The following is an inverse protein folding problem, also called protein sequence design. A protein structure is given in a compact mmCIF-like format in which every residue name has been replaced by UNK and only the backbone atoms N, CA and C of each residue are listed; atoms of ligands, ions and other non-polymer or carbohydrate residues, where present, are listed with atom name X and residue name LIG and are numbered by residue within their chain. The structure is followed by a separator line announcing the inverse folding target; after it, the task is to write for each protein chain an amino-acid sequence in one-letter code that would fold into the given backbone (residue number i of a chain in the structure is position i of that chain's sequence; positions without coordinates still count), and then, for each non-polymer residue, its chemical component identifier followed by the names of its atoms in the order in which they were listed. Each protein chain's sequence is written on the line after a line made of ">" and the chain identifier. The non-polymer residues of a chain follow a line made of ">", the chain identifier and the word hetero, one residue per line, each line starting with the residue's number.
data_IF_587834878697
#
_entry.id   IF_587834878697
#
_cell.length_a   1.000
_cell.length_b   1.000
_cell.length_c   1.000
_cell.angle_alpha   90.00
_cell.angle_beta   90.00
_cell.angle_gamma   90.00
#
_symmetry.space_group_name_H-M   'P 1'
#
loop_
_entity.id
_entity.type
_entity.pdbx_description
1 polymer ?
#
# COMPACT_ATOMS: atom_id res chain seq x y z
N UNK A 1 11.72 -43.59 50.16
CA UNK A 1 10.72 -44.87 50.29
C UNK A 1 10.28 -45.17 49.31
N UNK A 2 10.09 -45.78 48.44
CA UNK A 2 9.87 -47.08 48.28
C UNK A 2 8.99 -47.22 47.82
N UNK A 3 7.80 -48.30 47.17
CA UNK A 3 8.42 -49.38 46.42
C UNK A 3 7.19 -49.29 45.29
N UNK A 4 7.08 -49.57 43.92
CA UNK A 4 7.65 -51.55 43.44
C UNK A 4 6.53 -51.54 43.39
N UNK A 5 5.87 -52.37 42.79
CA UNK A 5 5.83 -53.24 41.23
C UNK A 5 4.29 -53.89 41.17
N UNK A 6 4.08 -54.53 40.06
CA UNK A 6 5.07 -55.59 39.33
C UNK A 6 3.70 -55.93 38.12
N UNK A 7 3.94 -56.01 36.95
CA UNK A 7 3.82 -57.17 36.00
C UNK A 7 2.72 -58.29 36.38
N UNK A 8 1.43 -59.04 35.24
CA UNK A 8 1.79 -60.14 34.79
C UNK A 8 1.04 -60.50 33.76
N UNK A 9 1.73 -61.23 32.91
CA UNK A 9 0.73 -61.24 31.49
C UNK A 9 -0.09 -62.57 31.84
N UNK A 10 -0.64 -63.15 31.07
CA UNK A 10 -0.64 -64.76 30.60
C UNK A 10 -1.77 -64.75 29.84
N UNK A 11 -1.33 -65.19 28.45
CA UNK A 11 -1.73 -66.02 27.39
C UNK A 11 -2.61 -67.27 27.39
N UNK A 12 -3.81 -67.71 26.87
CA UNK A 12 -4.16 -68.95 25.84
C UNK A 12 -5.89 -68.86 25.39
N UNK A 13 -5.13 -68.92 24.23
CA UNK A 13 -5.69 -70.70 22.85
C UNK A 13 -7.47 -70.62 22.97
N UNK A 14 -8.30 -70.32 22.19
CA UNK A 14 -8.56 -71.88 21.56
C UNK A 14 -10.21 -71.62 21.15
N UNK A 15 -10.36 -71.26 19.86
CA UNK A 15 -11.01 -72.19 18.71
C UNK A 15 -12.36 -71.99 18.51
N UNK A 16 -12.76 -71.81 17.37
CA UNK A 16 -13.95 -72.17 16.71
C UNK A 16 -15.36 -71.55 16.98
N UNK A 17 -16.09 -71.14 16.44
CA UNK A 17 -16.94 -71.17 14.90
C UNK A 17 -18.13 -70.64 14.79
N UNK A 18 -18.70 -70.37 13.74
CA UNK A 18 -20.03 -69.97 12.77
C UNK A 18 -20.50 -68.92 12.96
N UNK A 19 -20.45 -68.27 12.00
CA UNK A 19 -21.81 -67.46 10.77
C UNK A 19 -22.70 -66.89 11.48
N UNK A 20 -23.05 -65.73 11.46
CA UNK A 20 -24.31 -64.86 10.61
C UNK A 20 -24.08 -63.88 10.23
N UNK A 21 -24.67 -63.89 9.05
CA UNK A 21 -24.61 -62.32 8.13
C UNK A 21 -25.45 -61.25 8.94
N UNK A 22 -24.74 -60.29 9.19
CA UNK A 22 -25.38 -58.73 9.58
C UNK A 22 -24.95 -58.18 8.04
N UNK A 23 -25.65 -57.59 7.58
CA UNK A 23 -25.39 -56.45 6.74
C UNK A 23 -24.66 -55.16 7.56
N UNK A 24 -23.61 -54.25 7.14
CA UNK A 24 -23.95 -53.49 7.56
C UNK A 24 -23.53 -52.18 6.64
N UNK A 25 -24.56 -51.60 6.61
CA UNK A 25 -24.59 -50.07 5.36
C UNK A 25 -22.68 -49.27 5.32
N UNK A 26 -21.99 -49.39 4.61
CA UNK A 26 -20.52 -48.81 4.34
C UNK A 26 -21.50 -47.05 4.65
N UNK A 27 -21.01 -45.94 5.28
CA UNK A 27 -21.22 -44.88 4.64
C UNK A 27 -19.93 -44.29 3.78
N UNK A 28 -21.11 -43.58 3.07
CA UNK A 28 -20.60 -43.29 1.33
C UNK A 28 -19.15 -42.29 1.59
N UNK A 29 -18.04 -42.47 1.53
CA UNK A 29 -16.94 -41.84 1.35
C UNK A 29 -17.46 -40.58 0.37
N UNK A 30 -17.61 -39.77 0.86
CA UNK A 30 -18.03 -38.27 -0.09
C UNK A 30 -16.26 -37.93 -0.46
N UNK A 31 -16.50 -38.51 -1.80
CA UNK A 31 -14.85 -37.91 -2.44
C UNK A 31 -15.50 -37.00 -3.09
N UNK A 32 -14.84 -35.66 -2.14
CA UNK A 32 -14.68 -34.66 -2.93
C UNK A 32 -13.52 -34.74 -3.68
N UNK A 33 -13.63 -34.92 -5.10
CA UNK A 33 -12.91 -34.63 -6.58
C UNK A 33 -12.54 -33.54 -6.05
N UNK A 34 -11.20 -32.63 -5.65
CA UNK A 34 -10.43 -31.82 -5.88
C UNK A 34 -10.40 -31.93 -7.23
N UNK A 35 -11.27 -30.58 -8.28
CA UNK A 35 -11.22 -30.50 -9.54
C UNK A 35 -9.78 -29.78 -9.71
N UNK A 36 -9.04 -30.95 -10.57
CA UNK A 36 -8.07 -30.29 -10.89
C UNK A 36 -8.06 -29.00 -12.07
N UNK A 37 -7.39 -27.75 -11.21
CA UNK A 37 -7.34 -26.15 -11.98
C UNK A 37 -7.07 -26.47 -13.73
N UNK A 38 -8.11 -26.04 -14.21
CA UNK A 38 -7.93 -26.12 -15.90
C UNK A 38 -7.00 -25.19 -16.28
N UNK A 39 -5.28 -25.90 -16.22
CA UNK A 39 -5.04 -24.78 -17.16
C UNK A 39 -5.36 -23.67 -18.27
N UNK A 40 -6.64 -23.89 -18.23
CA UNK A 40 -6.92 -23.51 -19.92
C UNK A 40 -8.23 -22.89 -19.32
N UNK A 41 -7.40 -21.15 -19.78
CA UNK A 41 -8.57 -19.72 -19.50
C UNK A 41 -10.01 -19.88 -20.20
N UNK A 42 -9.88 -20.45 -21.27
CA UNK A 42 -11.46 -20.55 -22.34
C UNK A 42 -11.72 -21.71 -21.22
N UNK A 43 -11.80 -22.62 -20.17
CA UNK A 43 -12.46 -23.34 -19.63
C UNK A 43 -13.16 -22.32 -18.56
N UNK A 44 -12.52 -21.39 -18.05
CA UNK A 44 -13.20 -21.18 -16.91
C UNK A 44 -14.13 -20.43 -16.62
N UNK A 45 -15.61 -20.42 -16.16
CA UNK A 45 -16.74 -19.48 -16.15
C UNK A 45 -16.80 -19.60 -14.68
N UNK A 46 -17.66 -18.02 -14.53
CA UNK A 46 -17.73 -17.62 -13.31
C UNK A 46 -18.78 -16.13 -13.57
N UNK A 47 -19.07 -16.05 -12.77
CA UNK A 47 -19.99 -14.47 -12.15
C UNK A 47 -19.37 -13.89 -11.15
N UNK A 48 -18.89 -13.17 -11.10
CA UNK A 48 -17.99 -12.44 -10.41
C UNK A 48 -18.32 -11.41 -9.77
N UNK A 49 -18.51 -10.64 -8.47
CA UNK A 49 -18.86 -9.24 -7.77
C UNK A 49 -17.48 -8.59 -7.51
N UNK A 50 -17.29 -7.44 -8.14
CA UNK A 50 -15.53 -7.25 -7.53
C UNK A 50 -16.21 -5.34 -6.99
N UNK A 51 -15.58 -5.41 -5.34
CA UNK A 51 -15.37 -4.20 -5.15
C UNK A 51 -14.46 -2.99 -4.64
N UNK A 52 -14.56 -1.88 -4.93
CA UNK A 52 -13.12 -1.53 -4.79
C UNK A 52 -13.50 0.23 -4.97
N UNK A 53 -12.26 0.83 -4.49
CA UNK A 53 -12.39 2.47 -4.58
C UNK A 53 -12.27 3.07 -5.56
N UNK A 54 -11.74 2.56 -6.36
CA UNK A 54 -11.30 2.87 -8.54
C UNK A 54 -12.80 2.96 -8.89
N UNK A 55 -12.65 3.67 -9.84
CA UNK A 55 -14.01 4.48 -10.46
C UNK A 55 -14.39 3.20 -11.33
N UNK A 56 -15.28 3.22 -11.91
CA UNK A 56 -15.83 1.60 -12.93
C UNK A 56 -14.80 1.90 -14.21
N UNK A 57 -14.40 3.05 -14.17
CA UNK A 57 -13.40 3.42 -15.53
C UNK A 57 -12.20 3.10 -15.45
N UNK A 58 -11.73 3.18 -14.32
CA UNK A 58 -10.27 3.04 -13.29
C UNK A 58 -10.29 1.57 -13.72
N UNK A 59 -11.04 0.58 -13.23
CA UNK A 59 -11.54 -0.20 -13.22
C UNK A 59 -11.14 -1.14 -14.55
N UNK A 60 -12.08 -0.91 -15.41
CA UNK A 60 -11.88 -0.85 -16.61
C UNK A 60 -10.73 -1.39 -17.56
N UNK A 61 -9.86 0.07 -17.71
CA UNK A 61 -8.86 0.39 -18.04
C UNK A 61 -7.72 -0.10 -17.45
N UNK A 62 -7.74 -0.90 -15.93
CA UNK A 62 -6.61 -1.48 -15.42
C UNK A 62 -6.97 -2.92 -15.26
N UNK A 63 -8.39 -3.60 -15.12
CA UNK A 63 -8.08 -4.87 -14.73
C UNK A 63 -9.17 -5.64 -15.49
N UNK A 64 -10.03 -5.07 -15.83
CA UNK A 64 -11.14 -5.37 -16.61
C UNK A 64 -11.55 -6.08 -17.89
N UNK A 65 -11.08 -5.03 -18.48
CA UNK A 65 -10.42 -5.01 -20.15
C UNK A 65 -9.67 -6.66 -20.82
N UNK A 66 -8.94 -6.70 -19.14
CA UNK A 66 -7.56 -7.54 -19.46
C UNK A 66 -7.70 -8.94 -19.16
N UNK A 67 -8.99 -9.01 -18.06
CA UNK A 67 -9.12 -10.01 -17.47
C UNK A 67 -10.15 -11.00 -18.50
N UNK A 68 -11.25 -9.84 -18.79
CA UNK A 68 -12.14 -10.54 -19.90
C UNK A 68 -11.50 -10.70 -21.07
N UNK A 69 -10.25 -10.67 -21.48
CA UNK A 69 -9.75 -11.20 -22.69
C UNK A 69 -9.07 -12.43 -22.58
N UNK A 70 -8.19 -12.37 -21.29
CA UNK A 70 -7.52 -13.45 -21.07
C UNK A 70 -8.78 -14.84 -20.66
N UNK A 71 -9.87 -14.21 -20.05
CA UNK A 71 -10.85 -15.43 -19.35
C UNK A 71 -12.59 -14.88 -20.20
N UNK A 72 -12.24 -15.25 -21.36
CA UNK A 72 -13.80 -14.68 -22.10
C UNK A 72 -15.13 -15.81 -21.75
N UNK A 73 -15.13 -16.31 -20.83
CA UNK A 73 -16.08 -16.93 -19.96
C UNK A 73 -16.53 -16.59 -18.49
N UNK A 74 -15.56 -15.41 -18.40
CA UNK A 74 -15.51 -14.74 -17.12
C UNK A 74 -16.76 -13.67 -17.13
N UNK A 75 -17.64 -13.34 -16.67
CA UNK A 75 -18.64 -11.96 -16.32
C UNK A 75 -17.95 -11.55 -14.37
N UNK A 76 -18.03 -9.91 -14.81
CA UNK A 76 -17.35 -9.07 -13.65
C UNK A 76 -18.67 -8.17 -13.37
N UNK A 77 -18.75 -7.97 -12.27
CA UNK A 77 -19.73 -6.80 -11.66
C UNK A 77 -18.89 -6.21 -11.27
N UNK A 78 -18.84 -4.67 -11.24
CA UNK A 78 -17.65 -4.07 -10.84
C UNK A 78 -18.74 -3.13 -9.45
N UNK A 79 -18.26 -3.05 -8.46
CA UNK A 79 -19.35 -2.14 -7.45
C UNK A 79 -18.44 -0.51 -6.49
N UNK A 80 -18.57 0.29 -7.52
CA UNK A 80 -17.60 1.04 -6.92
C UNK A 80 -18.03 1.59 -5.57
N UNK A 81 -16.98 1.62 -4.71
CA UNK A 81 -17.36 2.32 -3.40
C UNK A 81 -17.25 3.86 -3.36
N UNK A 82 -18.06 4.05 -3.18
CA UNK A 82 -18.56 5.62 -2.50
C UNK A 82 -19.46 5.86 -0.99
N UNK A 83 -19.32 7.12 -0.44
CA UNK A 83 -19.84 7.48 0.48
C UNK A 83 -21.23 7.51 1.31
N UNK A 84 -22.23 6.80 -0.24
CA UNK A 84 -23.56 6.04 0.15
C UNK A 84 -23.41 4.54 -0.39
N UNK A 85 -22.20 4.21 -0.10
CA UNK A 85 -21.92 2.56 -1.04
C UNK A 85 -20.54 2.04 -0.33
N UNK A 86 -20.49 2.00 1.21
CA UNK A 86 -19.45 1.65 1.53
C UNK A 86 -19.50 -0.09 2.11
N UNK A 87 -18.59 -0.52 2.17
CA UNK A 87 -18.43 -2.28 2.56
C UNK A 87 -19.42 -2.46 3.19
N UNK A 88 -19.76 -2.11 4.72
CA UNK A 88 -20.74 -2.44 6.09
C UNK A 88 -22.16 -2.18 4.56
N UNK A 89 -22.56 -1.31 3.75
CA UNK A 89 -24.08 -1.19 3.47
C UNK A 89 -24.16 -2.06 2.21
N UNK A 90 -22.93 -2.41 1.05
CA UNK A 90 -22.85 -3.26 0.57
C UNK A 90 -23.53 -5.24 1.25
N UNK A 91 -22.60 -5.43 2.19
CA UNK A 91 -22.62 -6.21 2.75
C UNK A 91 -24.52 -6.83 3.29
N UNK A 92 -25.00 -5.74 4.35
CA UNK A 92 -26.23 -5.30 4.51
C UNK A 92 -26.85 -5.36 4.08
N UNK A 93 -27.29 -5.33 2.40
CA UNK A 93 -27.74 -5.27 0.92
C UNK A 93 -27.89 -6.73 0.86
N UNK A 94 -26.88 -7.62 1.35
CA UNK A 94 -26.83 -9.21 0.96
C UNK A 94 -26.16 -9.28 -0.55
N UNK A 95 -25.57 -8.07 -0.60
CA UNK A 95 -24.83 -8.30 -2.11
C UNK A 95 -23.51 -9.05 -1.78
N UNK A 96 -23.15 -10.30 -2.88
CA UNK A 96 -22.44 -10.95 -2.71
C UNK A 96 -21.32 -10.75 -3.33
N UNK A 97 -20.19 -10.30 -2.20
CA UNK A 97 -18.79 -9.58 -3.15
C UNK A 97 -17.99 -11.04 -2.98
N UNK A 98 -17.50 -11.28 -4.52
CA UNK A 98 -16.53 -12.50 -4.82
C UNK A 98 -14.56 -11.99 -4.27
N UNK A 99 -14.43 -10.46 -4.92
CA UNK A 99 -13.27 -10.43 -5.57
C UNK A 99 -13.48 -8.35 -4.88
N UNK A 100 -12.29 -8.09 -4.37
CA UNK A 100 -12.13 -6.68 -3.98
C UNK A 100 -11.04 -6.19 -4.27
N UNK A 101 -10.54 -4.71 -4.28
CA UNK A 101 -9.48 -4.07 -4.37
C UNK A 101 -8.97 -3.59 -2.77
N UNK A 102 -7.93 -3.12 -2.40
CA UNK A 102 -7.88 -2.97 -1.10
C UNK A 102 -6.83 -2.08 -0.80
N UNK A 103 -6.00 -1.93 0.42
CA UNK A 103 -4.59 -1.33 1.21
C UNK A 103 -4.62 -2.51 2.28
N UNK A 104 -3.12 -2.48 2.59
CA UNK A 104 -3.12 -2.84 3.84
C UNK A 104 -3.55 -2.63 4.82
N UNK A 105 -3.61 -1.48 4.80
CA UNK A 105 -4.73 -0.29 5.91
C UNK A 105 -5.88 -1.16 6.05
N UNK A 106 -6.96 -0.86 4.87
CA UNK A 106 -8.89 -1.21 4.66
C UNK A 106 -8.47 -2.55 5.06
N UNK A 107 -7.36 -4.02 5.03
CA UNK A 107 -7.44 -4.82 5.30
C UNK A 107 -7.67 -5.31 6.54
N UNK A 108 -7.38 -4.49 7.54
CA UNK A 108 -7.20 -4.54 8.70
C UNK A 108 -8.18 -3.74 9.62
N UNK A 109 -8.95 -2.56 8.84
CA UNK A 109 -10.04 -1.70 9.21
C UNK A 109 -11.07 -1.88 8.88
N UNK A 110 -11.43 -3.00 7.38
CA UNK A 110 -12.64 -3.06 6.93
C UNK A 110 -12.90 -4.83 6.87
N UNK A 111 -11.74 -5.45 6.52
CA UNK A 111 -12.16 -6.75 6.09
C UNK A 111 -11.93 -7.80 6.92
N UNK A 112 -10.79 -7.95 7.35
CA UNK A 112 -10.92 -8.69 8.50
C UNK A 112 -12.34 -8.16 9.65
N UNK A 113 -12.50 -7.18 10.43
CA UNK A 113 -13.64 -7.17 11.07
C UNK A 113 -14.78 -7.76 10.38
N UNK A 114 -15.03 -8.05 8.76
CA UNK A 114 -16.49 -7.82 8.23
C UNK A 114 -15.99 -9.67 8.07
N UNK A 115 -15.17 -10.46 8.20
CA UNK A 115 -14.77 -11.91 8.21
C UNK A 115 -14.63 -12.10 6.83
N UNK A 116 -14.49 -10.92 6.03
CA UNK A 116 -14.27 -11.32 4.54
C UNK A 116 -13.09 -11.62 4.21
N UNK A 117 -11.61 -11.33 4.90
CA UNK A 117 -10.40 -11.68 4.55
C UNK A 117 -10.67 -13.45 4.32
N UNK A 118 -9.89 -13.94 3.43
CA UNK A 118 -9.64 -15.30 3.07
C UNK A 118 -8.02 -15.47 3.06
N UNK A 119 -7.52 -16.32 4.18
CA UNK A 119 -6.41 -16.76 3.81
C UNK A 119 -6.16 -17.97 2.50
N UNK A 120 -5.12 -16.78 1.60
CA UNK A 120 -4.85 -17.49 0.18
C UNK A 120 -3.57 -18.00 0.06
N UNK A 121 -3.33 -18.63 1.29
CA UNK A 121 -1.89 -19.62 1.07
C UNK A 121 -2.35 -21.17 0.59
N UNK A 122 -3.58 -21.57 0.76
CA UNK A 122 -4.37 -22.93 0.31
C UNK A 122 -4.61 -22.08 -1.28
N UNK A 123 -4.96 -21.54 -1.32
CA UNK A 123 -4.73 -21.11 -3.30
C UNK A 123 -3.32 -20.58 -4.07
N UNK A 124 -2.99 -20.00 -3.33
CA UNK A 124 -1.43 -20.09 -4.03
C UNK A 124 -1.01 -20.67 -4.10
N UNK A 125 -0.86 -22.26 -3.11
CA UNK A 125 -0.46 -23.46 -3.60
C UNK A 125 -0.98 -24.55 -4.48
N UNK A 126 -2.37 -24.64 -4.59
CA UNK A 126 -2.80 -25.23 -5.54
C UNK A 126 -3.49 -24.70 -6.95
N UNK A 127 -2.94 -23.80 -6.97
CA UNK A 127 -2.91 -22.52 -8.13
C UNK A 127 -1.46 -22.12 -8.92
N UNK A 128 -0.51 -22.66 -8.08
CA UNK A 128 0.54 -22.37 -8.32
C UNK A 128 1.20 -21.08 -8.75
N UNK A 129 0.35 -19.81 -7.67
CA UNK A 129 0.44 -18.59 -7.69
C UNK A 129 1.74 -18.13 -7.54
N UNK A 130 2.57 -17.12 -8.50
CA UNK A 130 3.98 -16.96 -8.42
C UNK A 130 4.51 -15.97 -7.63
N UNK A 131 4.46 -16.04 -6.45
CA UNK A 131 4.83 -15.22 -5.18
C UNK A 131 5.95 -15.14 -4.92
N UNK A 132 6.66 -15.93 -5.36
CA UNK A 132 8.21 -15.80 -5.34
C UNK A 132 8.70 -14.84 -5.81
N UNK A 133 7.94 -14.61 -7.18
CA UNK A 133 8.56 -13.24 -8.00
C UNK A 133 8.47 -11.50 -7.84
N UNK A 134 7.07 -11.47 -6.27
CA UNK A 134 7.13 -10.62 -5.86
C UNK A 134 7.80 -10.09 -4.82
N UNK A 135 8.44 -8.89 -4.83
CA UNK A 135 9.57 -8.61 -4.00
C UNK A 135 8.48 -8.64 -2.30
N UNK A 136 9.48 -9.23 -1.30
CA UNK A 136 8.47 -9.32 0.00
C UNK A 136 8.09 -8.11 0.87
N UNK A 137 8.87 -7.12 0.58
CA UNK A 137 8.45 -5.59 1.37
C UNK A 137 6.65 -5.24 0.83
N UNK A 138 6.22 -5.86 -0.50
CA UNK A 138 5.03 -5.83 -0.67
C UNK A 138 3.64 -6.93 0.60
N UNK A 139 4.65 -7.89 0.65
CA UNK A 139 3.51 -9.30 1.19
C UNK A 139 3.39 -9.00 2.31
N UNK A 140 4.89 -8.81 3.31
CA UNK A 140 4.72 -8.58 4.98
C UNK A 140 3.57 -8.14 5.49
N UNK A 141 3.02 -6.55 4.82
CA UNK A 141 2.13 -5.66 5.19
C UNK A 141 0.60 -6.44 5.16
N UNK A 142 0.48 -7.56 4.69
CA UNK A 142 -0.72 -8.10 4.29
C UNK A 142 -1.06 -9.60 4.76
N UNK A 143 0.56 -10.43 5.28
CA UNK A 143 0.74 -10.88 5.67
C UNK A 143 0.46 -11.18 7.68
N UNK A 144 -0.44 -11.95 8.22
CA UNK A 144 -1.00 -11.61 9.62
C UNK A 144 -0.94 -13.31 9.91
N UNK A 145 -0.34 -13.48 11.19
CA UNK A 145 -0.43 -14.97 11.59
C UNK A 145 0.19 -15.77 10.62
N UNK A 146 0.55 -15.96 9.81
CA UNK A 146 1.58 -16.06 8.60
C UNK A 146 0.69 -16.82 7.25
N UNK A 147 -0.67 -15.81 7.48
CA UNK A 147 -1.60 -15.80 6.54
C UNK A 147 -1.58 -14.46 5.62
N UNK A 148 -1.50 -14.84 4.35
CA UNK A 148 -1.62 -14.30 3.16
C UNK A 148 -3.12 -13.72 2.88
N UNK A 149 -3.45 -12.85 3.09
CA UNK A 149 -4.50 -12.34 2.99
C UNK A 149 -4.88 -11.62 1.51
N UNK A 150 -3.99 -10.65 0.93
CA UNK A 150 -3.86 -9.98 -0.20
C UNK A 150 -2.63 -10.62 -0.69
N UNK A 151 -3.00 -9.86 -2.35
CA UNK A 151 -1.78 -10.28 -3.20
C UNK A 151 -1.47 -8.45 -3.75
N UNK A 152 -0.09 -8.48 -4.42
CA UNK A 152 -0.01 -6.78 -4.67
C UNK A 152 -0.13 -6.67 -6.49
N UNK A 153 -1.07 -5.92 -6.89
CA UNK A 153 -1.24 -5.99 -7.78
C UNK A 153 -0.20 -4.85 -8.92
N UNK A 154 -0.41 -3.73 -8.20
CA UNK A 154 0.43 -2.64 -8.55
C UNK A 154 1.22 -1.41 -7.29
N UNK A 155 1.75 -0.69 -7.21
CA UNK A 155 2.49 0.23 -6.27
C UNK A 155 2.58 1.82 -6.96
N UNK A 156 2.35 2.99 -5.78
CA UNK A 156 2.57 3.88 -5.88
C UNK A 156 3.70 4.76 -5.30
N UNK A 157 4.68 4.14 -6.00
CA UNK A 157 5.80 4.54 -5.64
C UNK A 157 6.23 6.34 -5.20
N UNK A 158 7.15 6.85 -4.17
CA UNK A 158 7.35 8.18 -3.73
C UNK A 158 8.66 8.29 -4.56
N UNK A 159 8.71 9.70 -5.01
CA UNK A 159 9.52 10.12 -6.16
C UNK A 159 9.34 11.42 -5.74
N UNK A 160 10.81 12.29 -5.94
CA UNK A 160 11.06 13.71 -6.14
C UNK A 160 10.78 13.97 -7.31
N UNK A 161 9.59 14.89 -7.92
CA UNK A 161 9.37 15.67 -9.15
C UNK A 161 9.76 17.30 -8.95
N UNK A 162 10.41 17.44 -10.00
CA UNK A 162 11.03 18.92 -10.03
C UNK A 162 10.59 19.48 -11.37
N UNK A 163 10.42 20.66 -11.29
CA UNK A 163 10.44 22.01 -11.95
C UNK A 163 11.47 22.62 -12.67
N UNK A 164 12.13 21.85 -13.71
CA UNK A 164 13.48 22.29 -14.38
C UNK A 164 13.62 23.63 -15.03
N UNK A 165 12.38 24.16 -15.14
CA UNK A 165 12.51 25.81 -15.64
C UNK A 165 12.64 26.85 -14.63
N UNK A 166 12.51 26.17 -12.86
CA UNK A 166 12.29 27.08 -11.70
C UNK A 166 13.74 26.89 -11.68
N UNK A 167 14.47 25.70 -11.73
CA UNK A 167 15.96 25.71 -11.60
C UNK A 167 16.67 26.14 -12.36
N UNK A 168 16.69 26.82 -13.85
CA UNK A 168 17.02 27.41 -14.93
C UNK A 168 16.97 29.04 -14.58
N UNK A 169 16.18 29.00 -14.18
CA UNK A 169 15.60 30.63 -13.81
C UNK A 169 16.72 31.19 -12.55
N UNK A 170 17.19 29.84 -11.43
CA UNK A 170 17.83 30.70 -11.10
C UNK A 170 19.39 30.18 -11.14
N UNK A 171 19.51 29.21 -11.82
CA UNK A 171 20.87 28.76 -12.09
C UNK A 171 21.28 27.76 -10.86
N UNK A 172 20.38 27.32 -10.23
CA UNK A 172 20.92 26.11 -9.52
C UNK A 172 20.30 24.80 -10.03
N UNK A 173 21.38 24.00 -10.17
CA UNK A 173 21.97 22.28 -10.43
C UNK A 173 20.72 21.74 -10.28
N UNK A 174 19.93 20.78 -11.46
CA UNK A 174 18.95 19.75 -10.79
C UNK A 174 19.17 19.07 -9.53
N UNK A 175 18.60 18.28 -9.23
CA UNK A 175 18.56 16.94 -8.27
C UNK A 175 18.91 16.30 -8.40
N UNK A 176 19.48 14.89 -7.95
CA UNK A 176 20.08 13.78 -7.98
C UNK A 176 19.79 12.65 -7.58
N UNK A 177 19.55 11.32 -8.07
CA UNK A 177 19.22 10.07 -7.18
C UNK A 177 20.13 10.31 -5.99
N UNK A 178 19.79 9.53 -5.25
CA UNK A 178 20.33 8.96 -3.91
C UNK A 178 20.62 10.60 -2.92
N UNK A 179 20.12 11.36 -3.26
CA UNK A 179 20.20 12.92 -2.79
C UNK A 179 19.82 12.52 -0.87
N UNK A 180 20.62 12.91 -0.06
CA UNK A 180 19.68 12.96 0.94
C UNK A 180 18.78 14.37 1.30
N UNK A 181 17.55 14.08 2.49
CA UNK A 181 16.86 15.20 3.08
C UNK A 181 17.70 16.37 3.45
N UNK A 182 18.69 16.30 3.67
CA UNK A 182 19.70 17.69 3.64
C UNK A 182 20.20 18.03 2.76
N UNK A 183 20.77 17.23 1.54
CA UNK A 183 21.06 18.02 0.58
C UNK A 183 19.74 18.52 -0.22
N UNK A 184 18.63 18.02 -0.46
CA UNK A 184 17.55 18.72 -1.01
C UNK A 184 17.26 19.61 0.15
N UNK A 185 17.33 20.16 0.98
CA UNK A 185 16.89 20.89 1.30
C UNK A 185 17.96 21.99 1.67
N UNK A 186 19.12 21.99 1.84
CA UNK A 186 19.95 22.94 1.11
C UNK A 186 19.66 23.38 -0.12
N UNK A 187 19.31 22.71 -1.46
CA UNK A 187 19.50 22.62 -2.44
C UNK A 187 17.66 23.50 -2.36
N UNK A 188 17.12 23.71 -1.99
CA UNK A 188 15.70 24.00 -1.58
C UNK A 188 16.02 25.59 -1.36
N UNK A 189 16.88 26.30 -0.03
CA UNK A 189 17.30 27.39 0.07
C UNK A 189 17.60 28.31 -0.79
N UNK A 190 18.48 27.73 -2.17
CA UNK A 190 19.38 28.49 -2.89
C UNK A 190 18.11 29.04 -3.92
N UNK A 191 16.71 27.93 -4.25
CA UNK A 191 15.47 29.03 -4.68
C UNK A 191 14.67 29.66 -3.87
N UNK A 192 14.29 29.08 -2.72
CA UNK A 192 13.55 29.81 -1.87
C UNK A 192 13.65 31.31 -1.94
N UNK A 193 12.79 32.02 -2.41
CA UNK A 193 12.63 33.49 -1.89
C UNK A 193 11.76 34.49 -2.56
N UNK A 194 11.42 35.63 -3.01
CA UNK A 194 10.27 35.93 -3.45
C UNK A 194 11.28 37.06 -4.53
N UNK A 195 10.55 36.72 -5.76
CA UNK A 195 11.25 36.94 -7.31
C UNK A 195 9.75 37.65 -7.97
N UNK A 196 9.95 39.55 -8.10
CA UNK A 196 8.85 39.98 -9.04
C UNK A 196 7.20 39.85 -8.21
N UNK A 197 7.25 39.34 -6.68
CA UNK A 197 6.12 39.44 -6.33
C UNK A 197 5.38 38.03 -6.15
N UNK A 198 6.08 37.07 -6.64
CA UNK A 198 6.23 35.63 -6.45
C UNK A 198 6.84 34.58 -5.43
N UNK A 199 6.30 34.32 -4.58
CA UNK A 199 6.86 33.78 -3.82
C UNK A 199 7.40 31.98 -4.27
N UNK A 200 8.49 31.44 -4.23
CA UNK A 200 9.13 30.52 -4.90
C UNK A 200 9.65 29.84 -3.42
N UNK A 201 9.65 28.71 -3.35
CA UNK A 201 9.75 27.55 -2.59
C UNK A 201 10.53 26.72 -3.34
N UNK A 202 11.89 26.05 -2.41
CA UNK A 202 12.44 25.44 -3.57
C UNK A 202 11.65 23.74 -2.99
N UNK A 203 11.18 23.22 -2.26
CA UNK A 203 11.23 22.07 -1.28
C UNK A 203 9.83 22.05 -0.77
N UNK A 204 9.21 21.20 -0.78
CA UNK A 204 7.23 20.40 -0.23
C UNK A 204 7.15 18.84 -0.41
N UNK A 205 6.12 18.72 0.45
CA UNK A 205 5.84 17.47 0.06
C UNK A 205 4.67 17.12 0.20
N UNK A 206 3.87 15.75 0.36
CA UNK A 206 2.83 15.44 0.83
C UNK A 206 2.85 15.06 1.84
N UNK A 207 2.47 15.85 3.18
CA UNK A 207 2.61 15.19 4.37
C UNK A 207 1.75 13.87 4.60
N UNK A 208 0.25 14.02 4.53
CA UNK A 208 -0.57 13.20 4.90
C UNK A 208 -0.08 11.41 4.05
N UNK A 209 0.39 11.58 2.88
CA UNK A 209 0.77 10.57 1.78
C UNK A 209 2.32 9.77 2.65
N UNK A 210 2.86 11.05 3.10
CA UNK A 210 4.36 10.68 2.74
C UNK A 210 4.50 10.20 4.47
N UNK A 211 4.23 10.19 5.43
CA UNK A 211 4.07 10.03 6.54
C UNK A 211 3.56 8.66 6.72
N UNK A 212 2.37 7.97 6.12
CA UNK A 212 2.08 6.48 5.96
C UNK A 212 3.35 5.82 5.39
N UNK A 213 4.13 5.98 5.18
CA UNK A 213 5.16 5.34 4.45
C UNK A 213 6.56 6.08 4.79
N UNK A 214 6.69 6.22 5.65
CA UNK A 214 7.91 7.03 6.05
C UNK A 214 9.13 5.79 6.28
N UNK A 215 10.23 6.75 5.74
CA UNK A 215 11.65 5.54 5.50
C UNK A 215 11.70 4.80 6.51
N UNK A 216 11.61 5.46 7.70
CA UNK A 216 12.05 5.16 9.53
C UNK A 216 10.81 3.90 10.02
N UNK A 217 9.71 3.82 9.26
CA UNK A 217 8.70 2.37 9.55
C UNK A 217 8.34 3.10 10.59
N UNK A 218 8.24 4.34 11.04
CA UNK A 218 7.36 4.44 12.53
C UNK A 218 6.33 4.15 12.59
N UNK A 219 5.75 4.00 13.63
CA UNK A 219 3.89 3.19 13.99
C UNK A 219 3.38 4.27 14.50
N UNK A 220 2.33 4.37 14.58
CA UNK A 220 1.35 5.51 15.05
C UNK A 220 0.60 5.16 16.30
N UNK A 221 0.34 3.57 15.78
CA UNK A 221 -0.86 3.28 17.07
C UNK A 221 0.23 2.02 17.52
N UNK A 222 0.19 1.66 18.74
CA UNK A 222 -0.02 0.19 19.35
C UNK A 222 -0.73 -0.76 19.58
N UNK A 223 -0.59 -1.86 18.41
CA UNK A 223 -1.15 -2.69 17.92
C UNK A 223 -1.91 -3.31 19.29
N UNK A 224 -1.28 -3.85 19.95
CA UNK A 224 -1.65 -4.28 21.71
C UNK A 224 -2.55 -3.47 22.26
N UNK A 225 -2.37 -2.31 22.58
CA UNK A 225 -2.71 -1.53 23.63
C UNK A 225 -3.74 -0.15 22.98
N UNK A 226 -3.82 -0.25 21.57
CA UNK A 226 -4.56 0.67 21.21
C UNK A 226 -4.16 2.05 21.83
N UNK A 227 -2.98 2.92 22.15
CA UNK A 227 -2.13 3.54 22.35
C UNK A 227 -1.83 4.34 21.36
N UNK A 228 -1.66 5.39 20.78
CA UNK A 228 -0.98 6.48 20.02
C UNK A 228 0.45 6.08 20.55
N UNK A 229 1.93 6.01 19.75
CA UNK A 229 2.75 6.17 19.86
C UNK A 229 3.54 7.00 19.11
N UNK A 230 3.20 8.42 18.86
CA UNK A 230 4.31 9.40 18.22
C UNK A 230 4.80 10.17 19.14
N UNK A 231 4.72 10.26 20.37
CA UNK A 231 5.77 10.77 21.65
C UNK A 231 7.35 9.93 21.64
N UNK A 232 7.62 9.96 20.15
CA UNK A 232 8.96 8.90 20.56
C UNK A 232 10.28 9.71 19.52
N UNK A 233 11.20 8.97 19.74
CA UNK A 233 12.68 9.52 19.18
C UNK A 233 12.41 9.15 17.60
N UNK A 234 11.35 8.25 17.07
CA UNK A 234 11.55 7.92 15.73
C UNK A 234 10.48 8.97 14.82
N UNK A 235 9.62 9.21 15.64
CA UNK A 235 9.02 10.32 15.03
C UNK A 235 9.52 11.69 15.20
N UNK A 236 10.59 11.82 16.32
CA UNK A 236 10.95 13.31 16.37
C UNK A 236 11.87 13.12 15.60
N UNK A 237 12.57 12.19 15.02
CA UNK A 237 13.89 11.96 14.14
C UNK A 237 13.02 13.22 12.47
N UNK A 238 11.87 12.10 12.12
CA UNK A 238 11.38 12.30 11.00
C UNK A 238 10.95 13.92 11.01
N UNK A 239 10.12 14.69 11.90
CA UNK A 239 10.10 15.63 12.18
C UNK A 239 11.17 17.17 12.54
N UNK A 240 12.07 16.65 13.25
CA UNK A 240 13.23 17.19 13.10
C UNK A 240 14.02 17.40 11.80
N UNK A 241 14.39 16.33 10.78
CA UNK A 241 14.44 16.17 9.51
C UNK A 241 14.04 16.82 8.45
N UNK A 242 12.72 17.04 8.59
CA UNK A 242 11.93 17.31 7.49
C UNK A 242 11.24 18.39 7.77
N UNK A 243 10.28 18.35 8.72
CA UNK A 243 9.47 19.45 8.87
C UNK A 243 9.79 20.67 9.18
N UNK A 244 10.94 20.85 10.96
CA UNK A 244 11.64 21.78 11.75
C UNK A 244 12.74 22.39 10.41
N UNK A 245 13.56 21.50 9.79
CA UNK A 245 14.52 22.08 8.92
C UNK A 245 13.81 22.48 7.86
N UNK A 246 12.60 22.32 7.49
CA UNK A 246 12.07 23.27 6.22
C UNK A 246 11.82 24.72 6.81
N UNK A 247 11.32 24.73 8.01
CA UNK A 247 10.43 25.48 8.71
C UNK A 247 11.64 26.59 9.37
N UNK A 248 12.92 26.57 9.25
CA UNK A 248 13.73 27.11 9.40
C UNK A 248 14.23 28.59 8.25
N UNK A 249 13.51 27.96 6.87
CA UNK A 249 13.40 28.97 5.74
C UNK A 249 12.35 29.90 5.61
N UNK A 250 13.03 31.26 6.12
CA UNK A 250 11.81 32.72 6.26
C UNK A 250 11.05 32.61 4.94
N UNK A 251 11.07 32.08 4.28
CA UNK A 251 10.12 31.76 2.90
C UNK A 251 9.37 31.03 3.06
N UNK A 252 9.60 29.93 3.67
CA UNK A 252 8.66 29.00 3.82
C UNK A 252 7.52 29.28 4.62
N UNK A 253 8.47 29.58 5.85
CA UNK A 253 7.17 30.39 7.01
C UNK A 253 6.15 31.43 6.73
N UNK A 254 6.99 32.35 5.68
CA UNK A 254 6.05 33.60 5.11
C UNK A 254 4.95 32.47 4.63
N UNK A 255 5.09 32.00 3.18
CA UNK A 255 4.15 31.16 2.65
C UNK A 255 3.55 30.31 3.64
N UNK A 256 3.88 29.50 4.28
CA UNK A 256 2.53 29.02 5.07
C UNK A 256 1.79 29.55 6.48
N UNK A 257 2.12 31.26 6.53
CA UNK A 257 1.19 31.99 6.95
C UNK A 257 -0.19 32.40 6.48
N UNK A 258 0.53 32.60 4.98
CA UNK A 258 -0.90 32.94 4.38
C UNK A 258 -1.66 32.11 3.88
N UNK A 259 -0.75 31.13 3.32
CA UNK A 259 -1.87 29.63 2.13
C UNK A 259 -1.27 28.44 3.05
N UNK A 260 -1.57 27.40 3.60
CA UNK A 260 -0.95 26.50 3.43
C UNK A 260 -0.26 25.92 2.52
N UNK A 261 0.78 24.92 1.99
CA UNK A 261 1.35 24.51 0.70
C UNK A 261 0.59 23.06 0.01
N UNK A 262 0.17 23.17 -1.15
CA UNK A 262 -0.82 22.06 -1.63
C UNK A 262 -0.14 21.18 -3.23
N UNK A 263 -0.57 21.14 -3.78
CA UNK A 263 -0.15 19.69 -4.91
C UNK A 263 -0.24 20.92 -6.05
N UNK A 264 -1.13 21.72 -6.05
CA UNK A 264 -1.89 22.92 -7.00
C UNK A 264 -0.54 23.85 -7.08
N UNK A 265 0.36 23.98 -5.87
CA UNK A 265 1.27 25.07 -6.04
C UNK A 265 2.37 24.36 -6.89
N UNK A 266 2.51 23.07 -7.15
CA UNK A 266 3.45 22.43 -8.14
C UNK A 266 2.67 22.48 -9.54
N UNK A 267 1.71 21.97 -9.51
CA UNK A 267 1.40 21.57 -10.76
C UNK A 267 0.68 22.67 -11.61
N UNK A 268 0.24 23.62 -10.95
CA UNK A 268 -0.78 24.90 -11.56
C UNK A 268 0.18 25.99 -11.52
N UNK A 269 0.88 26.32 -10.56
CA UNK A 269 1.07 27.66 -9.94
C UNK A 269 2.64 28.34 -10.46
N UNK A 270 3.25 26.77 -10.38
CA UNK A 270 4.55 26.21 -10.52
C UNK A 270 5.58 27.51 -9.67
N UNK A 271 5.07 27.42 -8.31
CA UNK A 271 5.56 28.26 -7.04
C UNK A 271 6.92 26.91 -6.87
N UNK A 272 6.73 26.18 -6.89
CA UNK A 272 7.36 25.16 -5.96
C UNK A 272 8.47 23.98 -7.11
N UNK A 273 9.76 24.26 -6.49
CA UNK A 273 10.41 23.37 -7.52
C UNK A 273 11.03 22.47 -7.13
N UNK A 274 10.48 21.44 -6.59
CA UNK A 274 10.75 20.37 -6.18
C UNK A 274 9.33 19.67 -4.99
N UNK A 275 8.84 18.69 -5.19
CA UNK A 275 7.90 17.92 -4.44
C UNK A 275 7.70 16.71 -4.48
N UNK A 276 7.75 15.73 -3.20
CA UNK A 276 7.77 14.41 -2.93
C UNK A 276 6.30 14.01 -2.91
N UNK A 277 6.32 13.38 -3.66
CA UNK A 277 4.63 12.72 -4.12
C UNK A 277 4.93 11.01 -4.83
N UNK A 278 3.13 10.41 -4.71
CA UNK A 278 3.50 9.22 -5.71
C UNK A 278 3.89 9.15 -6.69
N UNK A 279 4.03 8.11 -7.56
CA UNK A 279 4.39 8.51 -8.72
C UNK A 279 2.91 7.97 -9.78
N UNK A 280 1.78 8.25 -9.36
CA UNK A 280 0.64 8.74 -9.99
C UNK A 280 0.40 9.93 -10.20
N UNK A 281 0.90 10.92 -10.14
CA UNK A 281 1.00 11.80 -11.06
C UNK A 281 1.47 11.78 -12.24
N UNK A 282 2.27 10.97 -12.91
CA UNK A 282 3.09 10.29 -14.08
C UNK A 282 1.92 10.09 -15.13
N UNK A 283 0.78 9.56 -14.68
CA UNK A 283 -0.63 9.11 -15.24
C UNK A 283 -1.33 10.16 -15.94
N UNK A 284 -0.84 11.25 -15.27
CA UNK A 284 -1.81 12.66 -15.20
C UNK A 284 -0.87 14.07 -16.08
N UNK A 285 0.26 13.64 -17.07
CA UNK A 285 1.29 14.35 -17.56
C UNK A 285 0.41 15.64 -17.90
N UNK A 286 -0.47 15.64 -18.29
CA UNK A 286 -0.80 17.28 -18.34
C UNK A 286 -1.35 17.95 -17.27
N UNK A 287 -1.17 17.58 -15.72
CA UNK A 287 -1.25 17.78 -15.04
C UNK A 287 0.19 18.68 -14.28
N UNK A 288 1.48 18.12 -15.12
CA UNK A 288 2.67 18.28 -14.54
C UNK A 288 3.03 19.59 -15.17
N UNK A 289 4.12 20.27 -14.53
CA UNK A 289 4.64 21.51 -15.28
C UNK A 289 5.51 21.17 -16.81
N UNK A 290 5.55 22.04 -17.67
CA UNK A 290 5.78 21.40 -18.89
C UNK A 290 7.57 20.42 -18.83
N UNK A 291 7.76 21.48 -18.07
CA UNK A 291 9.51 20.90 -18.15
C UNK A 291 10.07 20.08 -17.01
N UNK A 292 8.58 19.30 -16.57
CA UNK A 292 9.37 18.63 -14.50
C UNK A 292 9.57 17.15 -15.30
N UNK A 293 10.88 16.87 -14.45
CA UNK A 293 11.50 15.49 -14.42
C UNK A 293 11.26 14.95 -12.76
N UNK A 294 12.23 13.82 -12.73
CA UNK A 294 12.01 13.03 -11.25
C UNK A 294 13.26 12.51 -10.88
N UNK A 295 13.48 12.68 -9.41
CA UNK A 295 14.94 11.69 -9.13
C UNK A 295 13.84 10.92 -7.60
N UNK A 296 14.56 10.23 -7.21
CA UNK A 296 14.71 9.35 -6.28
C UNK A 296 14.11 10.44 -4.80
N UNK A 297 13.11 9.63 -3.88
CA UNK A 297 12.97 10.20 -2.95
C UNK A 297 14.15 10.56 -2.37
N UNK A 298 14.57 11.98 -1.41
CA UNK A 298 15.79 12.05 -0.60
C UNK A 298 16.03 11.17 -0.03
N UNK A 299 17.34 10.46 0.72
CA UNK A 299 17.64 9.09 1.72
C UNK A 299 17.66 10.02 3.15
N UNK A 300 17.30 9.51 4.05
CA UNK A 300 18.30 9.40 5.22
C UNK A 300 19.40 9.24 5.34
N UNK A 301 20.72 9.81 5.75
CA UNK A 301 22.19 9.41 5.87
C UNK A 301 21.84 8.00 7.03
N UNK A 302 21.36 7.98 7.58
CA UNK A 302 21.08 6.98 8.84
C UNK A 302 20.32 5.77 7.86
N UNK A 303 19.75 5.77 6.78
CA UNK A 303 18.98 4.66 6.53
C UNK A 303 19.18 5.07 4.77
N UNK A 304 20.73 4.88 4.50
CA UNK A 304 21.17 4.82 3.28
C UNK A 304 20.55 3.68 2.35
N UNK A 305 20.22 4.05 1.15
CA UNK A 305 19.83 3.51 0.37
C UNK A 305 17.93 2.66 0.61
N UNK A 306 17.56 3.21 1.49
CA UNK A 306 16.06 3.10 1.94
C UNK A 306 15.26 3.98 1.28
N UNK A 307 14.26 3.57 0.68
CA UNK A 307 13.30 4.27 -0.10
C UNK A 307 12.12 4.30 0.81
N UNK A 308 11.14 4.86 0.56
CA UNK A 308 9.71 4.74 1.42
C UNK A 308 9.24 3.20 2.05
N UNK A 309 8.21 2.98 2.27
CA UNK A 309 7.80 1.82 2.73
C UNK A 309 7.07 1.79 1.11
N UNK A 310 6.36 0.51 0.71
CA UNK A 310 5.19 0.10 -0.09
C UNK A 310 3.78 0.99 -0.04
N UNK A 311 3.23 1.19 -0.96
CA UNK A 311 2.08 2.09 -1.10
C UNK A 311 1.21 1.11 -2.83
N UNK A 312 1.02 -0.12 -1.96
CA UNK A 312 0.44 -0.96 -3.13
C UNK A 312 -0.79 -0.82 -3.18
N UNK A 313 -2.05 -1.05 -4.16
CA UNK A 313 -3.11 -1.54 -4.51
C UNK A 313 -2.90 -3.08 -4.13
N UNK A 314 -3.36 -3.60 -3.47
CA UNK A 314 -3.69 -5.08 -3.47
C UNK A 314 -4.82 -5.77 -4.23
N UNK A 315 -5.02 -7.09 -4.20
CA UNK A 315 -6.22 -7.48 -4.19
C UNK A 315 -6.57 -8.76 -3.08
N UNK A 316 -8.10 -9.22 -2.57
CA UNK A 316 -8.08 -10.01 -1.90
C UNK A 316 -9.48 -10.88 -2.64
N UNK A 317 -9.59 -12.07 -1.93
CA UNK A 317 -10.89 -13.20 -2.71
C UNK A 317 -11.95 -13.12 -1.29
N UNK A 318 -13.08 -12.75 -1.11
CA UNK A 318 -13.42 -12.72 -0.06
C UNK A 318 -13.67 -14.44 0.70
N UNK A 319 -13.68 -14.30 1.69
CA UNK A 319 -13.79 -15.69 3.02
C UNK A 319 -15.07 -16.32 2.61
N UNK A 320 -16.40 -15.15 1.71
CA UNK A 320 -17.32 -15.81 1.19
C UNK A 320 -18.07 -16.33 0.06
N UNK A 321 -16.98 -15.84 -0.71
CA UNK A 321 -17.46 -16.46 -2.39
C UNK A 321 -17.09 -17.75 -2.17
N UNK A 322 -17.78 -18.08 -3.37
CA UNK A 322 -18.62 -19.43 -4.06
C UNK A 322 -17.38 -19.94 -5.29
N UNK A 323 -16.83 -18.25 -5.89
CA UNK A 323 -16.23 -18.84 -6.40
C UNK A 323 -14.45 -18.64 -6.54
N UNK A 324 -13.86 -18.92 -5.55
CA UNK A 324 -12.88 -19.38 -5.26
C UNK A 324 -11.55 -19.32 -6.04
N UNK A 325 -11.77 -20.50 -6.56
CA UNK A 325 -11.29 -21.00 -7.66
C UNK A 325 -10.98 -20.22 -8.90
N UNK A 326 -11.81 -19.57 -9.88
CA UNK A 326 -12.05 -18.57 -10.61
C UNK A 326 -11.47 -17.40 -9.89
N UNK A 327 -11.64 -17.14 -8.64
CA UNK A 327 -10.75 -15.52 -8.43
C UNK A 327 -9.24 -16.21 -8.16
N UNK A 328 -8.83 -17.19 -7.73
CA UNK A 328 -7.54 -17.30 -8.18
C UNK A 328 -6.61 -17.51 -9.21
N UNK A 329 -7.51 -18.23 -9.90
CA UNK A 329 -6.80 -18.24 -11.48
C UNK A 329 -6.53 -16.13 -12.63
N UNK A 330 -7.50 -15.76 -12.01
CA UNK A 330 -7.54 -14.24 -11.79
C UNK A 330 -6.46 -13.85 -10.99
N UNK A 331 -6.05 -13.59 -10.01
CA UNK A 331 -5.18 -13.90 -8.95
C UNK A 331 -3.63 -13.84 -9.61
N UNK A 332 -3.99 -15.43 -10.13
CA UNK A 332 -2.25 -15.92 -10.81
C UNK A 332 -2.44 -15.17 -12.15
N UNK A 333 -2.95 -14.71 -13.02
CA UNK A 333 -3.32 -13.87 -14.06
C UNK A 333 -2.69 -12.12 -13.84
N UNK A 334 -3.36 -11.66 -12.95
CA UNK A 334 -3.04 -10.42 -12.05
C UNK A 334 -1.25 -10.29 -11.52
N UNK A 335 -0.99 -11.25 -10.69
CA UNK A 335 0.35 -10.83 -10.82
C UNK A 335 1.67 -12.16 -11.65
N UNK A 336 1.22 -12.49 -12.20
CA UNK A 336 1.76 -12.41 -14.10
C UNK A 336 2.91 -11.51 -14.49
N UNK A 337 4.15 -12.31 -15.30
CA UNK A 337 4.85 -11.44 -15.50
C UNK A 337 4.20 -10.92 -17.34
N UNK A 338 3.35 -11.67 -17.27
CA UNK A 338 2.54 -11.35 -18.81
C UNK A 338 1.66 -10.35 -18.47
N UNK A 339 0.39 -10.08 -17.54
CA UNK A 339 -0.03 -8.85 -17.55
C UNK A 339 0.48 -7.96 -16.57
N UNK A 340 1.78 -7.81 -15.57
CA UNK A 340 2.65 -6.97 -15.00
C UNK A 340 3.27 -6.02 -15.88
N UNK A 341 3.74 -7.06 -17.14
CA UNK A 341 4.66 -5.97 -18.33
C UNK A 341 3.49 -4.72 -18.76
N UNK A 342 2.31 -5.22 -19.14
CA UNK A 342 1.35 -4.66 -19.94
C UNK A 342 1.22 -3.44 -19.31
N UNK A 343 1.19 -3.83 -17.92
CA UNK A 343 0.09 -2.69 -17.12
C UNK A 343 1.68 -1.58 -16.69
N UNK A 344 2.84 -2.17 -16.32
CA UNK A 344 4.18 -1.69 -15.98
C UNK A 344 4.08 -0.67 -17.33
N UNK A 345 3.92 -0.64 -18.61
CA UNK A 345 4.04 -0.41 -20.11
C UNK A 345 3.41 1.11 -19.65
N UNK A 346 2.13 1.34 -19.17
CA UNK A 346 1.07 1.88 -18.99
C UNK A 346 0.90 2.73 -18.31
N UNK A 347 2.28 3.42 -16.99
CA UNK A 347 2.78 3.61 -15.98
C UNK A 347 1.78 2.97 -15.01
N UNK A 348 1.27 1.84 -14.70
CA UNK A 348 1.50 1.23 -13.42
C UNK A 348 2.69 0.52 -12.28
N UNK A 349 3.66 0.67 -11.56
CA UNK A 349 4.49 0.53 -11.27
C UNK A 349 4.26 -1.11 -10.41
N UNK A 350 5.26 -1.92 -10.84
CA UNK A 350 5.09 -3.62 -10.84
C UNK A 350 5.71 -3.33 -9.12
N UNK A 351 5.07 -4.83 -8.60
CA UNK A 351 5.75 -5.27 -7.23
C UNK A 351 6.91 -6.28 -7.87
N UNK A 352 6.82 -6.66 -8.68
CA UNK A 352 8.14 -7.70 -9.48
C UNK A 352 8.97 -7.45 -9.00
N UNK A 353 9.91 -8.23 -8.48
CA UNK A 353 11.38 -8.05 -8.72
C UNK A 353 11.97 -8.55 -10.37
N UNK A 354 11.39 -9.22 -11.20
CA UNK A 354 11.41 -9.04 -12.55
C UNK A 354 12.67 -7.74 -13.46
N UNK A 355 13.11 -7.84 -13.55
CA UNK A 355 13.96 -6.81 -14.54
C UNK A 355 13.55 -6.21 -15.85
N UNK A 356 12.90 -6.87 -16.54
CA UNK A 356 12.49 -7.11 -18.02
C UNK A 356 11.01 -6.25 -17.60
N UNK A 357 10.30 -6.54 -16.97
CA UNK A 357 8.81 -5.89 -16.40
C UNK A 357 9.66 -4.80 -15.96
N UNK A 358 10.40 -3.91 -15.08
CA UNK A 358 10.91 -2.65 -14.42
C UNK A 358 10.95 -2.47 -15.41
N UNK A 359 12.05 -2.71 -16.85
CA UNK A 359 12.52 -1.66 -17.77
C UNK A 359 11.19 -1.31 -18.63
N UNK A 360 10.15 -2.15 -18.07
CA UNK A 360 8.93 -1.48 -19.63
C UNK A 360 8.50 -0.31 -18.85
N UNK A 361 8.44 0.15 -17.33
CA UNK A 361 7.63 1.47 -17.10
C UNK A 361 7.89 2.49 -17.68
N UNK A 362 6.15 2.66 -17.86
CA UNK A 362 5.52 4.21 -18.78
C UNK A 362 6.30 4.03 -20.08
N UNK A 363 7.07 2.32 -21.21
CA UNK A 363 7.39 2.71 -22.38
C UNK A 363 6.47 2.71 -23.42
N UNK A 364 4.89 3.19 -23.11
CA UNK A 364 3.77 3.84 -23.47
C UNK A 364 3.74 4.72 -24.02
N UNK A 365 4.39 5.91 -22.87
CA UNK A 365 4.49 7.07 -22.90
C UNK A 365 5.61 7.75 -23.35
N UNK A 366 5.54 8.67 -24.53
CA UNK A 366 6.61 9.80 -25.29
C UNK A 366 7.79 9.89 -23.90
N UNK A 367 7.36 10.87 -22.79
CA UNK A 367 7.89 11.33 -21.99
C UNK A 367 9.06 10.67 -21.68
N UNK A 368 8.56 9.01 -20.99
CA UNK A 368 9.54 8.27 -20.36
C UNK A 368 10.99 8.20 -21.25
N UNK A 369 11.26 8.76 -22.87
CA UNK A 369 12.08 8.65 -23.64
C UNK A 369 13.26 9.98 -22.60
N UNK A 370 12.72 11.14 -22.13
CA UNK A 370 13.57 11.91 -21.61
C UNK A 370 13.58 12.07 -20.04
N UNK A 371 12.47 11.31 -19.31
CA UNK A 371 12.69 11.71 -18.27
C UNK A 371 13.39 10.44 -17.51
N UNK A 372 13.81 10.91 -15.99
CA UNK A 372 14.74 9.88 -15.26
C UNK A 372 13.51 8.91 -14.81
N UNK A 373 13.03 7.99 -15.92
CA UNK A 373 11.98 6.81 -14.65
C UNK A 373 12.49 6.03 -13.65
N UNK A 374 14.03 5.56 -14.19
CA UNK A 374 14.96 4.65 -13.05
C UNK A 374 15.05 5.35 -11.76
N UNK A 375 14.29 6.64 -11.35
CA UNK A 375 14.57 7.13 -10.27
C UNK A 375 13.67 6.52 -9.40
N UNK A 376 12.61 5.45 -10.28
CA UNK A 376 11.41 4.51 -9.04
C UNK A 376 12.10 3.63 -8.82
N UNK A 377 13.34 3.06 -9.26
CA UNK A 377 13.64 1.59 -8.71
C UNK A 377 15.03 2.21 -7.89
N UNK A 378 15.27 3.20 -7.54
CA UNK A 378 16.12 3.64 -7.00
C UNK A 378 15.93 3.28 -5.53
N UNK A 379 17.17 2.24 -4.60
CA UNK A 379 16.77 1.93 -3.14
C UNK A 379 16.16 1.15 -2.76
N UNK A 380 15.90 0.57 -1.80
CA UNK A 380 14.97 -1.05 -1.87
C UNK A 380 13.83 -0.48 -0.52
N UNK A 381 12.79 -0.50 -0.64
CA UNK A 381 11.29 -0.38 0.12
C UNK A 381 12.11 -0.35 1.88
N UNK A 382 11.58 0.41 2.00
CA UNK A 382 11.73 0.33 4.12
C UNK A 382 11.04 -0.76 4.53
N UNK A 383 11.24 -1.99 5.65
CA UNK A 383 9.99 -2.35 5.94
C UNK A 383 8.98 -1.90 6.69
N UNK A 384 7.71 -2.32 6.30
CA UNK A 384 6.21 -1.87 6.80
C UNK A 384 6.86 -1.96 8.59
N UNK A 385 5.98 -1.16 8.81
CA UNK A 385 5.11 -0.67 9.44
C UNK A 385 4.23 -1.30 10.31
N UNK A 386 4.24 -1.70 11.91
CA UNK A 386 2.79 -2.31 12.40
C UNK A 386 1.56 -0.78 11.99
N UNK A 387 0.57 -2.01 11.71
CA UNK A 387 -0.30 -0.94 11.17
C UNK A 387 -1.57 -1.25 12.16
N UNK A 388 -2.77 -0.18 12.38
CA UNK A 388 -3.70 -0.34 13.13
C UNK A 388 -5.22 0.55 12.46
N UNK A 389 -6.05 -0.54 13.16
CA UNK A 389 -7.39 0.56 12.41
C UNK A 389 -7.56 1.95 12.54
N UNK A 390 -6.95 2.82 13.89
CA UNK A 390 -6.47 4.23 14.14
C UNK A 390 -5.58 4.86 13.74
N UNK A 391 -4.66 4.24 12.93
CA UNK A 391 -3.85 5.57 12.37
C UNK A 391 -4.05 6.20 11.23
N UNK A 392 -5.22 6.29 10.48
CA UNK A 392 -5.50 7.59 10.02
C UNK A 392 -6.33 8.60 10.60
N UNK A 393 -6.70 8.15 12.20
CA UNK A 393 -7.12 9.24 12.76
C UNK A 393 -5.51 10.13 13.45
N UNK A 394 -4.82 9.93 13.42
CA UNK A 394 -3.29 9.57 13.65
C UNK A 394 -2.67 10.75 12.97
N UNK A 395 -2.29 10.02 11.73
CA UNK A 395 -2.07 10.96 10.10
C UNK A 395 -2.57 12.00 9.81
N UNK A 396 -3.91 12.45 9.87
CA UNK A 396 -4.83 13.12 9.64
C UNK A 396 -4.80 14.28 10.75
N UNK A 397 -5.68 14.47 11.80
CA UNK A 397 -5.93 14.69 12.21
C UNK A 397 -5.12 15.41 13.92
N UNK A 398 -4.27 14.55 14.14
CA UNK A 398 -2.82 15.08 14.49
C UNK A 398 -1.25 15.12 14.06
N UNK A 399 -1.75 15.02 13.15
CA UNK A 399 -0.32 15.26 12.54
C UNK A 399 -0.42 16.41 10.73
N UNK A 400 -1.65 15.97 10.04
CA UNK A 400 -1.46 16.78 9.08
C UNK A 400 -2.00 18.19 9.44
N UNK A 401 -3.12 18.09 10.23
CA UNK A 401 -3.77 19.04 10.31
C UNK A 401 -3.45 20.01 11.89
N UNK A 402 -2.70 19.69 12.97
CA UNK A 402 -2.35 20.20 13.73
C UNK A 402 -1.01 20.36 13.92
N UNK A 403 0.05 18.75 14.24
CA UNK A 403 1.62 19.24 14.57
C UNK A 403 2.10 20.16 13.48
N UNK A 404 1.86 19.23 11.83
CA UNK A 404 3.19 20.01 11.03
C UNK A 404 2.55 21.51 10.68
N UNK A 405 1.63 22.07 10.57
CA UNK A 405 1.26 23.42 10.37
C UNK A 405 1.49 24.44 11.58
N UNK A 406 1.55 24.00 12.73
CA UNK A 406 2.17 24.74 14.08
C UNK A 406 3.85 24.75 14.20
N UNK A 407 4.45 23.72 13.71
CA UNK A 407 5.59 23.55 13.70
C UNK A 407 6.21 24.32 12.44
N UNK A 408 5.53 24.06 11.15
CA UNK A 408 5.96 25.05 9.84
C UNK A 408 6.10 26.48 9.99
N UNK A 409 4.64 26.78 11.19
CA UNK A 409 4.65 28.19 11.33
C UNK A 409 5.52 28.70 12.53
N UNK A 410 6.41 27.87 12.93
CA UNK A 410 7.16 28.13 14.00
C UNK A 410 6.15 28.58 15.51
N UNK A 411 5.03 27.86 15.42
CA UNK A 411 4.02 28.49 16.78
C UNK A 411 4.78 27.29 18.01
N UNK A 412 5.07 25.93 17.80
CA UNK A 412 5.34 25.05 18.64
C UNK A 412 7.36 24.78 17.85
N UNK A 413 7.34 24.10 19.07
CA UNK A 413 8.96 23.40 19.13
C UNK A 413 8.02 21.62 18.70
N UNK A 414 8.86 21.23 17.99
CA UNK A 414 9.07 19.30 17.52
C UNK A 414 8.73 18.41 18.92
N UNK A 415 9.10 18.57 20.05
CA UNK A 415 8.69 17.96 21.37
C UNK A 415 7.36 18.09 21.95
N UNK A 416 6.83 19.64 21.82
CA UNK A 416 5.52 20.01 22.32
C UNK A 416 4.45 19.73 21.44
N UNK A 417 5.01 19.36 19.95
CA UNK A 417 3.64 19.50 18.57
C UNK A 417 3.73 17.70 19.26
N UNK A 418 5.09 17.23 19.27
CA UNK A 418 4.93 15.29 19.31
C UNK A 418 3.54 15.30 20.72
N UNK A 419 4.02 15.46 21.77
CA UNK A 419 3.50 15.42 22.56
C UNK A 419 1.62 15.68 22.83
N UNK A 420 1.33 17.03 22.02
CA UNK A 420 -0.09 17.11 21.66
C UNK A 420 -0.74 16.47 21.00
N UNK A 421 0.13 15.86 19.99
CA UNK A 421 -0.13 15.02 18.82
C UNK A 421 -0.53 13.74 19.48
N UNK A 422 0.09 12.98 20.67
CA UNK A 422 -0.13 12.04 21.35
C UNK A 422 -1.33 11.94 22.09
N UNK A 423 -1.04 13.29 23.10
CA UNK A 423 -2.67 13.15 24.03
C UNK A 423 -3.98 13.31 23.14
N UNK A 424 -3.83 14.02 21.74
CA UNK A 424 -5.01 14.34 20.71
C UNK A 424 -5.34 13.06 20.35
N UNK A 425 -4.53 12.25 19.41
CA UNK A 425 -4.37 10.93 19.15
C UNK A 425 -4.67 10.18 20.04
N UNK A 426 -4.89 9.62 21.28
CA UNK A 426 -5.21 9.05 22.43
C UNK A 426 -6.56 9.24 22.52
N UNK A 427 -7.10 10.53 22.76
CA UNK A 427 -8.57 11.20 22.87
C UNK A 427 -9.34 10.34 21.80
N UNK A 428 -8.89 10.76 20.30
CA UNK A 428 -9.72 10.31 19.24
C UNK A 428 -9.95 9.02 19.41
N UNK A 429 -8.33 7.99 19.35
CA UNK A 429 -8.77 6.34 19.71
C UNK A 429 -10.05 6.37 20.43
N UNK A 430 -9.55 6.93 21.51
CA UNK A 430 -10.74 6.45 22.48
C UNK A 430 -12.22 6.83 22.14
N UNK A 431 -12.31 7.37 21.74
CA UNK A 431 -13.68 8.53 20.88
C UNK A 431 -14.64 7.42 20.40
N UNK A 432 -13.47 6.72 19.01
CA UNK A 432 -13.87 6.09 18.23
C UNK A 432 -14.04 4.48 19.12
N UNK A 433 -13.24 4.04 19.95
CA UNK A 433 -13.28 2.63 20.09
C UNK A 433 -14.40 2.45 21.08
N UNK A 434 -14.91 3.90 21.79
CA UNK A 434 -16.43 4.35 22.42
C UNK A 434 -17.69 4.27 21.49
N UNK A 435 -17.38 4.35 20.18
CA UNK A 435 -18.53 4.25 19.25
C UNK A 435 -19.13 2.71 18.59
N UNK A 436 -18.09 1.42 18.54
CA UNK A 436 -17.68 0.24 18.11
C UNK A 436 -18.74 -0.46 19.15
#
# INVERSE_FOLDING_TARGET
>A
MMLLSVLAACTSKGADSNAEESQTTKPADANTEGTASTNNPDEITADLTWFGLASQKDFEDRYGQYIMKKFPNIKITYINQTDDRRLEQVIASGTQIDMYLSSAGELREDYIPANMALDLNPLIKSHNIPVDTIEPAYLDPVTIDQKTYLLPVSDNKFVMYYNKSIFDKFGVPYPKDGMTWDEAIDLSKKITRNEDGKQYMGLWLSPKHYLRVAQNSAGFVDPETNKATVDNDQWKFIFDNIFYKLSRDPGVQQRALEKFYSHEDFMKDSVIAMYVYTSGWMNSDDSLPPDWDIASVPEFKEYPGLNTQTYATYIGISATSKQQDAAAEILKYLTSEEYQTIISKRGMITPLLTQSVRDAAFADYEFAKTKNIQALYHGKPAPSRPMTEYDELVIEDAFQLDAIPKIVRNQLDVNTALRQAQENSDKLIQEQIAKQ
#
